data_IF_934226371741
#
_entry.id   IF_934226371741
#
_cell.length_a   1.000
_cell.length_b   1.000
_cell.length_c   1.000
_cell.angle_alpha   90.00
_cell.angle_beta   90.00
_cell.angle_gamma   90.00
#
_symmetry.space_group_name_H-M   'P 1'
#
loop_
_entity.id
_entity.type
_entity.pdbx_description
1 polymer ?
#
# COMPACT_ATOMS: atom_id res chain seq x y z
N UNK A 1 -9.85 -5.34 -6.30
CA UNK A 1 -10.95 -5.45 -6.94
C UNK A 1 -11.16 -4.09 -8.19
N UNK A 2 -11.18 -4.72 -9.05
CA UNK A 2 -11.10 -3.66 -10.30
C UNK A 2 -12.46 -3.82 -10.58
N UNK A 3 -13.37 -2.63 -10.49
CA UNK A 3 -14.68 -2.26 -10.75
C UNK A 3 -14.74 -1.88 -11.89
N UNK A 4 -15.27 -2.03 -12.87
CA UNK A 4 -15.49 -1.87 -14.81
C UNK A 4 -16.86 -1.14 -14.54
N UNK A 5 -17.44 -1.17 -13.30
CA UNK A 5 -18.90 -0.30 -13.55
C UNK A 5 -19.63 -0.03 -12.56
N UNK A 6 -19.90 1.28 -12.98
CA UNK A 6 -20.42 2.34 -11.81
C UNK A 6 -21.07 3.15 -12.06
N UNK A 7 -22.53 2.65 -11.53
CA UNK A 7 -23.51 4.38 -12.20
C UNK A 7 -23.70 5.29 -10.96
N UNK A 8 -23.35 6.41 -11.92
CA UNK A 8 -23.47 8.04 -11.08
C UNK A 8 -24.48 8.43 -10.91
N UNK A 9 -24.73 8.80 -9.50
CA UNK A 9 -26.67 8.88 -9.02
C UNK A 9 -26.28 10.47 -9.26
N UNK A 10 -27.50 10.88 -9.64
CA UNK A 10 -27.96 12.70 -10.22
C UNK A 10 -27.44 13.21 -8.87
N UNK A 11 -27.73 12.32 -7.72
CA UNK A 11 -27.07 13.55 -6.63
C UNK A 11 -26.23 13.98 -6.31
N UNK A 12 -24.86 12.48 -6.62
CA UNK A 12 -23.58 12.48 -6.58
C UNK A 12 -23.05 13.75 -6.91
N UNK A 13 -23.11 13.36 -8.64
CA UNK A 13 -22.63 14.82 -9.40
C UNK A 13 -23.19 16.28 -10.12
N UNK A 14 -24.32 16.39 -8.94
CA UNK A 14 -24.84 18.04 -8.59
C UNK A 14 -23.97 18.65 -7.70
N UNK A 15 -23.04 17.67 -7.06
CA UNK A 15 -22.22 18.69 -6.16
C UNK A 15 -20.73 19.28 -7.06
N UNK A 16 -20.72 20.42 -6.62
CA UNK A 16 -19.86 21.02 -7.55
C UNK A 16 -18.04 20.46 -7.62
N UNK A 17 -18.27 20.03 -6.72
CA UNK A 17 -16.83 19.35 -6.46
C UNK A 17 -16.37 18.09 -7.14
N UNK A 18 -17.78 17.18 -7.60
CA UNK A 18 -17.54 16.02 -8.30
C UNK A 18 -17.75 16.18 -10.01
N UNK A 19 -18.11 17.36 -10.31
CA UNK A 19 -18.76 17.61 -11.74
C UNK A 19 -17.20 17.38 -12.69
N UNK A 20 -16.16 17.85 -12.35
CA UNK A 20 -15.15 17.97 -12.81
C UNK A 20 -14.35 16.58 -13.07
N UNK A 21 -14.91 15.92 -12.03
CA UNK A 21 -14.17 14.58 -11.75
C UNK A 21 -14.57 13.27 -12.58
N UNK A 22 -16.07 13.43 -13.50
CA UNK A 22 -16.61 12.37 -14.01
C UNK A 22 -17.24 13.29 -15.32
N UNK A 23 -17.45 11.92 -16.13
CA UNK A 23 -17.90 12.87 -17.41
C UNK A 23 -19.89 12.56 -16.90
N UNK A 24 -20.28 14.04 -16.99
CA UNK A 24 -21.66 13.68 -16.16
C UNK A 24 -22.92 13.04 -17.39
N UNK A 25 -22.24 12.94 -18.60
CA UNK A 25 -23.03 11.95 -19.58
C UNK A 25 -22.77 10.21 -19.75
N UNK A 26 -22.20 9.79 -18.30
CA UNK A 26 -22.27 8.72 -17.56
C UNK A 26 -22.97 8.36 -16.48
N UNK A 27 -23.95 9.79 -16.22
CA UNK A 27 -24.86 9.42 -15.00
C UNK A 27 -25.81 8.03 -15.31
N UNK A 28 -26.29 7.40 -14.55
CA UNK A 28 -27.13 6.16 -15.05
C UNK A 28 -26.35 5.29 -16.08
N UNK A 29 -25.51 5.54 -16.20
CA UNK A 29 -24.49 4.29 -17.38
C UNK A 29 -23.41 3.56 -16.78
N UNK A 30 -23.06 2.41 -16.96
CA UNK A 30 -21.69 1.90 -16.20
C UNK A 30 -20.79 2.55 -16.67
N UNK A 31 -20.09 3.04 -15.40
CA UNK A 31 -18.68 3.93 -15.53
C UNK A 31 -17.73 2.82 -15.14
N UNK A 32 -16.46 2.96 -15.94
CA UNK A 32 -15.25 1.88 -15.27
C UNK A 32 -14.05 2.87 -14.74
N UNK A 33 -14.11 1.83 -13.42
CA UNK A 33 -12.82 2.67 -12.69
C UNK A 33 -12.11 1.58 -11.59
N UNK A 34 -11.16 1.69 -11.21
CA UNK A 34 -9.98 0.81 -10.43
C UNK A 34 -10.77 1.14 -8.61
N UNK A 35 -11.41 0.26 -8.10
CA UNK A 35 -11.07 0.35 -6.48
C UNK A 35 -9.76 -0.60 -6.13
N UNK A 36 -9.10 0.17 -5.55
CA UNK A 36 -7.93 0.07 -4.80
C UNK A 36 -7.69 0.08 -3.27
N UNK A 37 -8.53 0.49 -3.24
CA UNK A 37 -8.86 -0.04 -1.71
C UNK A 37 -9.82 0.96 -0.90
N UNK A 38 -9.67 1.26 0.61
CA UNK A 38 -10.18 1.35 1.14
C UNK A 38 -10.00 2.89 2.64
N UNK A 39 -10.73 3.35 3.49
CA UNK A 39 -10.08 4.12 4.50
C UNK A 39 -11.21 4.98 5.26
N UNK A 40 -10.90 4.73 6.42
CA UNK A 40 -11.60 5.92 7.57
C UNK A 40 -10.82 7.53 7.63
N UNK A 41 -12.12 7.82 7.39
CA UNK A 41 -12.01 9.33 6.97
C UNK A 41 -12.83 10.17 8.34
N UNK A 42 -12.61 11.39 9.02
CA UNK A 42 -13.80 12.27 10.01
C UNK A 42 -14.72 12.22 9.52
N UNK A 43 -15.28 11.88 8.27
CA UNK A 43 -16.59 12.10 7.82
C UNK A 43 -17.16 10.61 7.77
N UNK A 44 -16.46 9.44 7.94
CA UNK A 44 -16.58 8.18 7.50
C UNK A 44 -16.06 7.07 6.90
N UNK A 45 -16.40 5.94 6.60
CA UNK A 45 -15.63 4.91 5.39
C UNK A 45 -15.76 5.51 3.62
N UNK A 46 -14.83 5.81 3.40
CA UNK A 46 -14.59 5.67 2.13
C UNK A 46 -13.51 5.31 1.23
N UNK A 47 -13.84 4.46 0.02
CA UNK A 47 -13.44 3.72 -1.21
C UNK A 47 -12.72 4.68 -1.64
N UNK A 48 -11.35 3.97 -2.23
CA UNK A 48 -10.46 5.01 -3.21
C UNK A 48 -10.31 4.04 -4.27
N UNK A 49 -10.57 5.16 -5.35
CA UNK A 49 -11.13 4.88 -6.82
C UNK A 49 -10.10 5.80 -7.80
N UNK A 50 -10.11 5.15 -8.55
CA UNK A 50 -9.43 5.77 -10.29
C UNK A 50 -10.27 5.40 -11.38
N UNK A 51 -10.91 6.53 -11.75
CA UNK A 51 -11.68 6.72 -13.40
C UNK A 51 -10.74 6.10 -14.32
N UNK A 52 -11.27 4.52 -15.04
CA UNK A 52 -10.22 4.52 -16.01
C UNK A 52 -10.05 4.59 -17.30
N UNK A 53 -11.19 5.52 -17.95
CA UNK A 53 -11.15 6.39 -19.25
C UNK A 53 -10.48 7.75 -19.04
N UNK A 54 -10.26 8.09 -18.47
CA UNK A 54 -10.09 9.50 -17.57
C UNK A 54 -8.69 9.80 -18.00
N UNK A 55 -7.57 9.82 -19.53
CA UNK A 55 -6.54 10.04 -19.09
C UNK A 55 -5.66 11.35 -18.16
N UNK A 56 -6.82 12.00 -17.69
CA UNK A 56 -6.07 12.92 -17.19
C UNK A 56 -5.97 12.72 -15.48
N UNK A 57 -6.60 11.86 -14.83
CA UNK A 57 -6.38 11.62 -13.44
C UNK A 57 -5.81 10.54 -12.79
N UNK A 58 -4.41 10.97 -12.83
CA UNK A 58 -3.59 9.74 -11.64
C UNK A 58 -4.22 10.22 -9.98
N UNK A 59 -4.80 10.98 -9.86
CA UNK A 59 -5.68 11.61 -8.38
C UNK A 59 -6.68 10.36 -7.91
N UNK A 60 -6.38 9.55 -6.74
CA UNK A 60 -7.28 8.46 -6.24
C UNK A 60 -8.75 9.54 -5.93
N UNK A 61 -9.65 9.23 -5.99
CA UNK A 61 -10.73 9.64 -5.60
C UNK A 61 -11.52 8.78 -4.41
N UNK A 62 -12.56 9.73 -3.62
CA UNK A 62 -12.91 9.46 -2.31
C UNK A 62 -14.12 9.48 -2.34
N UNK A 63 -14.66 7.87 -2.58
CA UNK A 63 -15.88 8.18 -2.34
C UNK A 63 -16.56 7.03 -1.14
N UNK A 64 -17.50 7.77 -0.49
CA UNK A 64 -17.92 7.43 0.77
C UNK A 64 -18.86 6.28 0.54
N UNK A 65 -19.07 5.42 1.75
CA UNK A 65 -19.81 3.96 1.67
C UNK A 65 -21.08 4.49 1.18
N UNK A 66 -21.70 3.73 0.25
CA UNK A 66 -23.22 3.88 0.13
C UNK A 66 -23.82 5.32 -0.67
N UNK A 67 -22.58 5.77 -1.49
CA UNK A 67 -22.77 6.80 -2.53
C UNK A 67 -22.93 6.58 -3.77
N UNK A 68 -23.05 4.78 -4.09
CA UNK A 68 -22.45 4.06 -5.24
C UNK A 68 -23.34 2.85 -5.01
N UNK A 69 -23.78 2.31 -6.45
CA UNK A 69 -23.93 0.19 -6.35
C UNK A 69 -23.10 0.14 -7.00
N UNK A 70 -22.21 -0.88 -6.73
CA UNK A 70 -21.93 -2.03 -7.26
C UNK A 70 -22.60 -3.06 -8.43
N UNK A 71 -22.33 -2.77 -9.43
CA UNK A 71 -22.60 -3.98 -10.26
C UNK A 71 -21.87 -5.09 -9.78
N UNK A 72 -22.75 -6.20 -10.59
CA UNK A 72 -21.95 -7.73 -10.69
C UNK A 72 -21.52 -7.62 -11.61
N UNK A 73 -20.70 -6.84 -12.57
CA UNK A 73 -19.62 -6.68 -13.48
C UNK A 73 -18.58 -6.38 -12.71
N UNK A 74 -18.03 -7.00 -11.66
CA UNK A 74 -16.76 -6.64 -10.91
C UNK A 74 -15.70 -7.28 -11.66
N UNK A 75 -14.60 -6.87 -12.53
CA UNK A 75 -14.04 -7.53 -12.57
C UNK A 75 -12.99 -7.84 -11.86
N UNK A 76 -12.90 -8.67 -10.76
CA UNK A 76 -11.90 -8.72 -10.44
C UNK A 76 -10.50 -9.31 -10.93
N UNK A 77 -8.88 -8.95 -10.80
CA UNK A 77 -7.52 -9.72 -11.49
C UNK A 77 -7.76 -11.41 -11.44
N UNK A 78 -8.23 -12.10 -12.85
CA UNK A 78 -7.97 -13.02 -12.52
C UNK A 78 -7.36 -13.75 -11.87
N UNK A 79 -5.77 -13.40 -11.70
CA UNK A 79 -4.52 -13.68 -10.80
C UNK A 79 -4.36 -13.06 -9.85
N UNK A 80 -4.34 -13.44 -8.98
CA UNK A 80 -3.60 -12.93 -7.63
C UNK A 80 -2.24 -12.83 -8.09
N UNK A 81 -2.15 -11.12 -7.68
CA UNK A 81 -0.27 -10.63 -7.19
C UNK A 81 0.53 -11.45 -6.65
N UNK A 82 0.20 -12.69 -5.82
CA UNK A 82 0.91 -13.42 -5.14
C UNK A 82 2.36 -13.61 -6.15
N UNK A 83 2.32 -13.84 -7.45
CA UNK A 83 3.25 -14.78 -7.91
C UNK A 83 3.97 -13.54 -8.83
N UNK A 84 2.93 -11.80 -8.53
CA UNK A 84 3.80 -10.91 -9.78
C UNK A 84 5.31 -10.43 -9.35
N UNK A 85 5.69 -10.07 -10.11
CA UNK A 85 7.19 -9.62 -10.47
C UNK A 85 7.13 -8.15 -9.44
N UNK A 86 8.20 -7.69 -8.46
CA UNK A 86 8.10 -6.65 -8.27
C UNK A 86 8.43 -5.31 -9.56
N UNK A 87 7.88 -4.05 -9.06
CA UNK A 87 8.27 -2.68 -10.07
C UNK A 87 9.31 -2.18 -8.95
N UNK A 88 10.17 -1.21 -9.94
CA UNK A 88 11.04 -0.38 -8.66
C UNK A 88 10.76 0.21 -7.78
N UNK A 89 11.54 0.44 -6.84
CA UNK A 89 11.01 1.29 -5.72
C UNK A 89 11.52 1.63 -4.40
N UNK A 90 11.37 2.76 -3.51
CA UNK A 90 12.03 2.55 -2.39
C UNK A 90 11.75 1.43 -1.49
N UNK A 91 12.15 0.80 -1.36
CA UNK A 91 12.10 -0.64 -0.48
C UNK A 91 12.86 -1.63 -0.35
N UNK A 92 13.00 -1.62 1.59
CA UNK A 92 13.92 -2.39 2.56
C UNK A 92 13.86 -3.43 2.22
N UNK A 93 14.93 -4.33 1.55
CA UNK A 93 15.35 -5.65 0.81
C UNK A 93 15.25 -6.59 1.73
N UNK A 94 14.86 -7.59 2.48
CA UNK A 94 14.99 -8.24 3.84
C UNK A 94 15.34 -9.82 2.91
N UNK A 95 16.15 -10.52 3.13
CA UNK A 95 16.13 -12.23 3.01
C UNK A 95 15.20 -12.84 4.17
N UNK A 96 14.40 -13.40 3.44
CA UNK A 96 12.97 -13.46 4.29
C UNK A 96 12.78 -15.70 4.17
N UNK A 97 13.86 -15.62 3.15
CA UNK A 97 13.63 -17.28 2.65
C UNK A 97 13.55 -17.75 3.79
N UNK A 98 12.56 -18.59 4.26
CA UNK A 98 12.65 -19.86 5.36
C UNK A 98 11.46 -19.02 6.71
N UNK A 99 11.29 -18.04 6.28
CA UNK A 99 9.92 -17.19 7.17
C UNK A 99 8.73 -17.51 6.84
N UNK A 100 8.26 -17.92 7.47
CA UNK A 100 6.62 -18.28 7.56
C UNK A 100 5.80 -16.79 6.59
N UNK A 101 5.00 -17.56 5.83
CA UNK A 101 4.07 -16.89 4.91
C UNK A 101 3.12 -15.35 5.70
N UNK A 102 2.87 -16.43 7.13
CA UNK A 102 1.93 -15.35 8.18
C UNK A 102 2.23 -13.93 8.60
N UNK A 103 4.09 -13.72 7.42
CA UNK A 103 4.67 -12.71 8.63
C UNK A 103 4.08 -11.43 7.69
N UNK A 104 3.49 -11.93 6.46
CA UNK A 104 2.51 -10.88 6.09
C UNK A 104 1.11 -10.14 6.52
N UNK A 105 0.40 -11.42 7.30
CA UNK A 105 -0.86 -11.39 7.79
C UNK A 105 -1.01 -10.84 9.01
N UNK A 106 -0.37 -12.00 9.89
CA UNK A 106 -0.14 -12.19 11.56
C UNK A 106 0.41 -11.38 11.70
N UNK A 107 1.39 -10.87 11.68
CA UNK A 107 2.57 -10.83 12.69
C UNK A 107 2.45 -9.25 12.92
N UNK A 108 2.64 -8.74 14.26
CA UNK A 108 2.77 -7.52 14.71
C UNK A 108 4.17 -6.83 14.77
N UNK A 109 5.01 -7.70 15.17
CA UNK A 109 6.34 -7.30 14.71
C UNK A 109 7.41 -8.18 14.14
N UNK A 110 9.00 -7.85 13.66
CA UNK A 110 9.92 -8.64 13.47
C UNK A 110 10.72 -8.28 14.24
N UNK A 111 11.73 -9.09 14.61
CA UNK A 111 12.91 -8.74 15.00
C UNK A 111 13.96 -9.83 13.95
N UNK A 112 14.81 -9.14 13.53
CA UNK A 112 16.20 -9.62 12.36
C UNK A 112 17.55 -8.72 12.57
N UNK A 113 18.27 -9.80 12.22
CA UNK A 113 19.89 -9.55 12.49
C UNK A 113 20.25 -9.28 10.89
N UNK A 114 20.77 -7.99 10.39
CA UNK A 114 20.90 -7.36 9.47
C UNK A 114 22.98 -6.69 9.50
N UNK A 115 23.62 -6.87 8.14
CA UNK A 115 24.69 -6.70 7.39
C UNK A 115 24.86 -4.87 8.04
N UNK A 116 26.50 -4.20 8.71
CA UNK A 116 25.92 -3.08 8.23
C UNK A 116 25.56 -2.58 6.81
N UNK A 117 26.25 -3.08 6.07
CA UNK A 117 25.45 -2.55 4.38
C UNK A 117 24.16 -2.51 4.12
N UNK A 118 23.13 -3.32 4.99
CA UNK A 118 22.17 -3.56 4.96
C UNK A 118 21.25 -2.25 5.99
N UNK A 119 22.06 -1.44 6.69
CA UNK A 119 21.59 -1.16 7.65
C UNK A 119 22.08 0.81 6.92
N UNK A 120 22.71 1.06 5.93
CA UNK A 120 23.05 1.62 5.06
C UNK A 120 21.86 2.06 4.58
N UNK A 121 21.25 0.84 3.42
CA UNK A 121 20.73 0.65 2.81
C UNK A 121 18.77 1.04 3.39
N UNK A 122 18.96 0.98 4.77
CA UNK A 122 17.83 1.08 5.32
C UNK A 122 17.77 3.12 5.69
N UNK A 123 18.86 3.29 5.68
CA UNK A 123 19.39 4.77 6.02
C UNK A 123 18.88 5.41 4.79
N UNK A 124 18.88 5.43 3.48
CA UNK A 124 18.35 5.30 2.49
C UNK A 124 17.02 5.55 2.29
N UNK A 125 16.45 4.18 2.53
CA UNK A 125 14.92 4.41 2.40
C UNK A 125 14.47 5.61 4.20
N UNK A 126 15.31 5.49 4.90
CA UNK A 126 14.18 5.94 5.67
C UNK A 126 14.55 8.08 5.54
N UNK A 127 15.28 8.20 5.14
CA UNK A 127 16.48 9.15 5.10
C UNK A 127 17.46 10.05 5.72
N UNK A 128 18.53 9.12 5.62
CA UNK A 128 19.86 9.46 6.10
C UNK A 128 19.62 9.04 7.68
N UNK A 129 18.89 10.15 8.48
CA UNK A 129 18.95 10.28 10.13
C UNK A 129 18.06 8.71 10.08
N UNK A 130 18.55 7.71 10.85
CA UNK A 130 17.26 6.70 10.94
C UNK A 130 17.03 6.81 12.33
N UNK A 131 18.02 7.14 13.41
CA UNK A 131 17.42 7.25 14.42
C UNK A 131 16.37 8.44 14.77
N UNK A 132 16.18 9.69 14.11
CA UNK A 132 14.90 11.15 13.98
C UNK A 132 13.90 9.47 13.15
N UNK A 133 14.18 9.39 12.09
CA UNK A 133 13.00 8.71 10.89
C UNK A 133 12.33 7.67 12.12
N UNK A 134 13.30 6.51 12.82
CA UNK A 134 12.50 5.92 14.16
C UNK A 134 11.96 6.35 14.97
N UNK A 135 12.21 7.49 15.45
CA UNK A 135 11.46 8.47 16.45
C UNK A 135 9.90 8.96 16.11
N UNK A 136 10.40 9.33 14.74
CA UNK A 136 9.20 9.85 14.02
C UNK A 136 7.71 9.01 13.45
N UNK A 137 8.33 7.50 13.82
CA UNK A 137 7.31 6.23 13.36
C UNK A 137 7.28 6.38 11.59
N UNK A 138 8.39 6.98 10.78
CA UNK A 138 8.56 7.07 9.51
C UNK A 138 8.34 6.14 9.02
N UNK A 139 7.04 6.02 8.00
CA UNK A 139 6.72 4.80 7.60
C UNK A 139 7.62 4.28 6.33
N UNK A 140 8.19 2.60 6.06
CA UNK A 140 8.56 2.69 4.82
C UNK A 140 7.76 0.90 4.53
N UNK A 141 8.46 0.97 3.41
CA UNK A 141 8.01 -1.11 3.16
C UNK A 141 8.95 -1.61 2.81
N UNK A 142 8.92 -2.95 3.66
CA UNK A 142 9.69 -3.94 3.64
C UNK A 142 9.23 -5.19 2.85
N UNK A 143 10.56 -5.94 1.40
CA UNK A 143 9.94 -6.72 0.73
C UNK A 143 11.03 -7.94 0.76
N UNK A 144 10.60 -9.03 0.67
CA UNK A 144 11.20 -9.71 0.43
C UNK A 144 11.65 -10.37 -0.70
N UNK A 145 13.68 -10.74 -0.57
CA UNK A 145 14.23 -10.83 -1.57
C UNK A 145 13.96 -12.20 -3.08
N UNK A 146 13.14 -12.51 -2.61
CA UNK A 146 12.60 -14.06 -3.57
C UNK A 146 11.57 -13.58 -4.82
N UNK A 147 11.72 -12.00 -5.02
CA UNK A 147 11.67 -11.47 -6.41
C UNK A 147 9.34 -11.50 -6.52
N UNK A 148 9.41 -12.35 -5.62
CA UNK A 148 7.07 -11.97 -5.42
C UNK A 148 6.93 -10.78 -5.12
N UNK A 149 6.22 -10.54 -5.82
CA UNK A 149 5.20 -9.06 -5.07
C UNK A 149 4.83 -9.07 -3.32
N UNK A 150 5.79 -9.81 -2.53
CA UNK A 150 5.48 -9.43 -1.28
C UNK A 150 6.24 -8.95 -0.67
N UNK A 151 5.20 -7.36 0.29
CA UNK A 151 6.13 -6.86 0.92
C UNK A 151 5.17 -6.31 2.01
N UNK A 152 5.37 -5.79 3.02
CA UNK A 152 4.55 -5.37 4.33
C UNK A 152 4.86 -3.79 4.76
N UNK A 153 4.32 -2.77 5.12
CA UNK A 153 4.14 -1.56 5.37
C UNK A 153 4.40 -1.58 7.08
N UNK A 154 6.00 -0.91 7.46
CA UNK A 154 5.88 -1.34 9.05
C UNK A 154 6.77 0.06 9.43
N UNK A 155 7.50 0.28 10.59
CA UNK A 155 8.23 1.19 10.56
C UNK A 155 9.39 0.85 11.71
N UNK A 156 10.20 1.49 11.72
CA UNK A 156 11.63 0.89 12.45
C UNK A 156 11.10 1.17 14.48
N UNK A 157 10.93 0.44 15.06
CA UNK A 157 11.16 0.46 16.39
C UNK A 157 12.05 0.34 17.21
N UNK A 158 13.15 -0.52 16.69
CA UNK A 158 14.46 -0.47 17.55
C UNK A 158 15.42 -0.93 16.54
N UNK A 159 16.89 -0.44 17.31
CA UNK A 159 18.12 -0.80 16.53
C UNK A 159 18.81 -1.06 17.77
N UNK A 160 19.64 -2.77 18.05
CA UNK A 160 20.90 -2.57 18.55
C UNK A 160 22.05 -3.22 18.02
N UNK A 161 22.70 -2.96 18.24
CA UNK A 161 24.84 -3.88 17.96
C UNK A 161 24.93 -4.63 19.33
N UNK A 162 24.78 -6.04 18.17
CA UNK A 162 25.03 -7.08 18.76
C UNK A 162 26.83 -7.57 18.96
N UNK A 163 27.44 -7.46 19.63
CA UNK A 163 29.04 -7.59 19.79
C UNK A 163 29.14 -8.57 19.54
N UNK A 164 29.62 -9.73 18.61
CA UNK A 164 30.14 -10.86 19.00
C UNK A 164 29.64 -11.49 17.65
N UNK A 165 28.66 -10.53 16.46
CA UNK A 165 28.14 -11.45 15.55
C UNK A 165 29.34 -10.48 13.97
N UNK A 166 30.16 -11.14 13.31
CA UNK A 166 30.99 -10.21 12.21
C UNK A 166 29.92 -10.17 11.23
N UNK A 167 29.15 -10.55 10.22
CA UNK A 167 28.65 -10.69 9.38
C UNK A 167 27.16 -9.93 9.32
N UNK A 168 26.19 -10.07 10.85
CA UNK A 168 24.76 -9.41 10.92
C UNK A 168 24.98 -8.96 12.49
N UNK A 169 25.64 -7.86 12.55
CA UNK A 169 26.04 -7.06 14.14
C UNK A 169 24.96 -6.66 14.57
N UNK A 170 23.69 -5.96 13.41
CA UNK A 170 22.81 -5.03 14.00
C UNK A 170 21.49 -5.82 13.98
N UNK A 171 21.33 -5.61 15.09
CA UNK A 171 19.54 -6.52 15.11
C UNK A 171 18.60 -5.32 15.00
N UNK A 172 17.75 -5.32 14.16
CA UNK A 172 16.49 -4.35 14.08
C UNK A 172 15.58 -5.09 14.34
N UNK A 173 13.90 -4.24 15.01
CA UNK A 173 12.81 -4.09 15.24
C UNK A 173 12.17 -3.59 14.21
N UNK A 174 11.19 -4.23 13.86
CA UNK A 174 10.26 -3.93 12.57
C UNK A 174 8.71 -3.66 13.30
N UNK A 175 7.45 -2.98 13.52
CA UNK A 175 6.45 -2.81 13.69
C UNK A 175 5.87 -3.00 12.47
N UNK A 176 4.90 -3.72 12.40
CA UNK A 176 3.74 -3.96 11.10
C UNK A 176 2.56 -2.93 10.85
N UNK A 177 2.31 -2.57 10.25
CA UNK A 177 0.89 -1.92 10.30
C UNK A 177 -0.10 -3.25 10.25
N UNK A 178 -1.24 -2.96 10.54
CA UNK A 178 -2.50 -3.34 10.61
C UNK A 178 -3.32 -3.41 9.42
#
# INVERSE_FOLDING_TARGET
VVSTSFRLTQPFMNKIENSHLFDEKCIGETYPLLIFGWKLTAFGEVWLVQPLGCDQSVVAQKIAFGQFGIDDDCCTPVNSFEKTPWEPGPYFDLQLSGTPAEWRTKWTNMSTSISSKALENLGEVLGKDILKSSGEKKRFVVRDKTKLAHSRACFLSGIEWKSGMSIHPWRITLEFLG
#
